data_IF_281993263092
#
_entry.id   IF_281993263092
#
_cell.length_a   1.000
_cell.length_b   1.000
_cell.length_c   1.000
_cell.angle_alpha   90.00
_cell.angle_beta   90.00
_cell.angle_gamma   90.00
#
_symmetry.space_group_name_H-M   'P 1'
#
loop_
_entity.id
_entity.type
_entity.pdbx_description
1 polymer ?
#
# COMPACT_ATOMS: atom_id res chain seq x y z
N UNK A 1 24.34 20.51 -62.35
CA UNK A 1 25.58 19.31 -61.18
C UNK A 1 25.32 19.57 -59.76
N UNK A 2 24.84 18.50 -58.93
CA UNK A 2 24.88 17.42 -58.96
C UNK A 2 25.67 17.05 -57.83
N UNK A 3 25.28 17.22 -56.39
CA UNK A 3 25.19 15.85 -55.46
C UNK A 3 24.28 15.86 -54.74
N UNK A 4 23.81 15.08 -54.50
CA UNK A 4 22.59 14.08 -53.36
C UNK A 4 23.45 13.57 -53.00
N UNK A 5 23.51 13.31 -51.71
CA UNK A 5 24.39 12.59 -50.86
C UNK A 5 23.01 11.51 -50.13
N UNK A 6 22.91 10.39 -50.73
CA UNK A 6 21.78 9.51 -50.36
C UNK A 6 22.11 9.20 -48.78
N UNK A 7 20.89 8.95 -48.11
CA UNK A 7 20.71 8.47 -46.65
C UNK A 7 21.25 6.75 -47.29
N UNK A 8 22.16 6.10 -46.29
CA UNK A 8 22.01 4.89 -45.84
C UNK A 8 21.27 4.62 -44.90
N UNK A 9 20.42 3.68 -44.90
CA UNK A 9 19.43 3.62 -43.20
C UNK A 9 20.14 2.49 -42.99
N UNK A 10 21.00 2.35 -41.76
CA UNK A 10 21.12 1.61 -40.77
C UNK A 10 20.14 0.61 -40.47
N UNK A 11 19.80 -0.59 -40.75
CA UNK A 11 18.84 -1.70 -40.98
C UNK A 11 19.36 -2.26 -39.64
N UNK A 12 19.10 -1.42 -38.42
CA UNK A 12 19.23 -2.07 -36.85
C UNK A 12 17.74 -2.69 -36.89
N UNK A 13 17.17 -3.70 -37.22
CA UNK A 13 16.49 -4.35 -37.02
C UNK A 13 16.60 -5.08 -35.89
N UNK A 14 16.70 -4.70 -34.58
CA UNK A 14 17.24 -4.79 -33.19
C UNK A 14 15.54 -5.07 -32.36
N UNK A 15 15.10 -5.70 -32.74
CA UNK A 15 13.82 -5.63 -31.95
C UNK A 15 13.64 -4.76 -30.36
N UNK A 16 13.33 -3.64 -30.51
CA UNK A 16 12.80 -2.78 -29.43
C UNK A 16 11.16 -3.19 -29.06
N UNK A 17 10.87 -4.28 -29.36
CA UNK A 17 9.52 -4.64 -28.98
C UNK A 17 9.76 -5.23 -27.47
N UNK A 18 10.67 -5.78 -26.74
CA UNK A 18 10.72 -6.54 -25.95
C UNK A 18 11.33 -5.16 -24.50
N UNK A 19 11.57 -4.19 -24.59
CA UNK A 19 11.50 -2.74 -23.43
C UNK A 19 10.00 -2.02 -23.36
N UNK A 20 8.66 -2.45 -23.95
CA UNK A 20 7.57 -1.83 -24.12
C UNK A 20 6.62 -2.66 -23.27
N UNK A 21 6.83 -4.18 -22.75
CA UNK A 21 6.39 -5.05 -22.67
C UNK A 21 6.42 -4.85 -21.06
N UNK A 22 7.59 -4.36 -20.42
CA UNK A 22 8.36 -4.62 -19.08
C UNK A 22 7.68 -3.11 -18.58
N UNK A 23 6.80 -2.30 -18.72
CA UNK A 23 6.11 -1.41 -18.25
C UNK A 23 5.43 -1.56 -16.96
N UNK A 24 4.90 -1.10 -15.74
CA UNK A 24 3.96 -1.56 -15.11
C UNK A 24 2.38 -0.60 -15.57
N UNK A 25 1.20 -1.64 -15.64
CA UNK A 25 0.09 -1.04 -16.16
C UNK A 25 -0.13 -0.47 -14.95
N UNK A 26 -0.29 1.20 -15.15
CA UNK A 26 -0.39 1.83 -13.83
C UNK A 26 -2.21 2.15 -14.22
N UNK A 27 -2.97 2.52 -13.01
CA UNK A 27 -4.37 2.55 -13.11
C UNK A 27 -5.19 1.19 -12.97
N UNK A 28 -4.89 0.26 -12.83
CA UNK A 28 -5.43 -0.53 -12.94
C UNK A 28 -6.26 -1.00 -11.50
N UNK A 29 -7.43 -0.81 -11.62
CA UNK A 29 -8.63 -1.14 -10.63
C UNK A 29 -9.19 -2.40 -10.59
N UNK A 30 -8.87 -2.87 -9.68
CA UNK A 30 -9.87 -4.35 -9.59
C UNK A 30 -10.60 -4.72 -8.84
N UNK A 31 -11.81 -5.49 -9.19
CA UNK A 31 -13.20 -5.43 -8.94
C UNK A 31 -13.09 -5.71 -7.12
N UNK A 32 -13.77 -5.18 -6.42
CA UNK A 32 -13.89 -5.15 -5.37
C UNK A 32 -14.61 -6.74 -4.63
N UNK A 33 -13.69 -7.48 -4.54
CA UNK A 33 -14.19 -9.05 -3.87
C UNK A 33 -15.30 -8.71 -2.38
N UNK A 34 -15.12 -8.10 -1.49
CA UNK A 34 -15.47 -8.30 -0.39
C UNK A 34 -15.92 -6.61 -0.11
N UNK A 35 -16.98 -6.05 0.26
CA UNK A 35 -17.70 -5.02 0.77
C UNK A 35 -16.92 -5.36 2.08
N UNK A 36 -17.00 -3.71 2.97
CA UNK A 36 -16.45 -3.19 4.62
C UNK A 36 -18.30 -3.79 5.02
N UNK A 37 -17.73 -4.08 6.35
CA UNK A 37 -19.32 -5.03 6.84
C UNK A 37 -20.11 -5.90 6.54
N UNK A 38 -19.42 -6.43 5.60
CA UNK A 38 -20.05 -7.81 5.03
C UNK A 38 -18.84 -8.59 5.46
N UNK A 39 -19.76 -10.23 5.78
CA UNK A 39 -19.05 -11.36 5.99
C UNK A 39 -19.05 -12.34 5.06
N UNK A 40 -17.94 -13.08 4.83
CA UNK A 40 -18.04 -14.09 3.72
C UNK A 40 -18.08 -15.62 4.77
N UNK A 41 -18.77 -16.53 3.68
CA UNK A 41 -18.72 -17.78 4.55
C UNK A 41 -17.53 -18.59 5.24
N UNK A 42 -17.40 -18.93 5.89
CA UNK A 42 -16.06 -19.19 6.75
C UNK A 42 -16.03 -20.07 7.03
N UNK A 43 -15.25 -21.47 7.20
CA UNK A 43 -15.55 -22.70 8.11
C UNK A 43 -14.91 -22.68 9.26
N UNK A 44 -15.64 -21.97 9.92
CA UNK A 44 -14.59 -21.59 11.54
C UNK A 44 -16.29 -22.15 12.17
N UNK A 45 -16.12 -22.96 13.31
CA UNK A 45 -17.10 -23.69 13.86
C UNK A 45 -17.98 -22.36 14.91
N UNK A 46 -18.06 -21.16 14.23
CA UNK A 46 -18.78 -20.36 15.10
C UNK A 46 -20.26 -19.68 14.42
N UNK A 47 -20.91 -19.32 15.16
CA UNK A 47 -22.38 -18.78 14.49
C UNK A 47 -22.17 -17.67 14.08
N UNK A 48 -22.54 -17.51 12.87
CA UNK A 48 -22.89 -15.93 11.87
C UNK A 48 -23.22 -14.86 12.78
N UNK A 49 -23.68 -14.59 13.77
CA UNK A 49 -24.24 -13.68 14.71
C UNK A 49 -22.82 -13.10 15.87
N UNK A 50 -22.29 -14.31 16.03
CA UNK A 50 -20.92 -14.33 16.81
C UNK A 50 -19.84 -13.59 16.20
N UNK A 51 -19.68 -13.99 15.59
CA UNK A 51 -18.98 -13.51 13.91
C UNK A 51 -19.30 -12.11 13.68
N UNK A 52 -20.06 -11.77 13.25
CA UNK A 52 -20.38 -10.15 13.11
C UNK A 52 -20.64 -9.38 14.40
N UNK A 53 -20.90 -9.79 15.54
CA UNK A 53 -20.63 -9.21 16.79
C UNK A 53 -18.83 -8.79 16.89
N UNK A 54 -18.42 -10.16 17.04
CA UNK A 54 -16.66 -9.79 17.06
C UNK A 54 -16.14 -8.93 16.09
N UNK A 55 -16.54 -8.94 15.26
CA UNK A 55 -15.79 -8.00 14.01
C UNK A 55 -15.98 -6.44 14.07
N UNK A 56 -16.90 -6.28 14.71
CA UNK A 56 -17.92 -5.37 14.77
C UNK A 56 -16.69 -4.31 15.87
N UNK A 57 -16.79 -5.23 17.01
CA UNK A 57 -16.09 -4.84 18.43
C UNK A 57 -14.65 -4.53 17.67
N UNK A 58 -14.27 -5.91 16.92
CA UNK A 58 -12.47 -5.49 16.43
C UNK A 58 -12.54 -4.23 15.68
N UNK A 59 -13.07 -4.45 14.79
CA UNK A 59 -12.77 -3.33 14.06
C UNK A 59 -12.85 -1.95 15.08
N UNK A 60 -14.01 -1.75 15.99
CA UNK A 60 -13.65 -0.33 16.53
C UNK A 60 -12.58 -0.51 17.26
N UNK A 61 -11.77 -1.64 18.27
CA UNK A 61 -10.70 -1.76 18.81
C UNK A 61 -9.44 -1.24 18.01
N UNK A 62 -9.83 -1.76 16.77
CA UNK A 62 -8.42 -1.46 15.92
C UNK A 62 -8.40 0.15 15.07
N UNK A 63 -9.33 0.84 15.35
CA UNK A 63 -9.22 1.79 14.72
C UNK A 63 -8.56 2.88 16.04
N UNK A 64 -9.35 2.44 17.55
CA UNK A 64 -8.83 3.13 18.97
C UNK A 64 -7.40 3.23 18.94
N UNK A 65 -6.50 1.57 18.34
CA UNK A 65 -5.57 1.29 18.64
C UNK A 65 -4.48 1.84 17.68
N UNK A 66 -4.95 1.67 16.05
CA UNK A 66 -4.15 2.84 15.20
C UNK A 66 -3.76 4.41 15.23
N UNK A 67 -4.98 4.73 16.17
CA UNK A 67 -5.03 6.23 16.73
C UNK A 67 -4.06 6.28 17.47
N UNK A 68 -4.04 5.56 18.79
CA UNK A 68 -2.96 5.02 19.58
C UNK A 68 -1.63 5.37 19.07
N UNK A 69 -1.53 4.54 18.84
CA UNK A 69 0.05 4.43 17.96
C UNK A 69 0.39 5.53 16.86
N UNK A 70 -0.39 6.54 16.61
CA UNK A 70 -0.63 7.75 15.53
C UNK A 70 0.09 8.34 16.62
N UNK A 71 -0.83 8.51 17.64
CA UNK A 71 -0.10 9.49 19.00
C UNK A 71 1.22 9.07 19.47
N UNK A 72 1.23 7.93 19.02
CA UNK A 72 2.95 7.70 20.03
C UNK A 72 4.19 7.70 19.27
N UNK A 73 3.62 7.63 17.54
CA UNK A 73 4.98 8.18 16.59
C UNK A 73 4.70 9.62 16.58
N UNK A 74 3.46 10.53 16.89
CA UNK A 74 3.64 12.44 16.71
C UNK A 74 4.36 12.29 18.19
N UNK A 75 4.11 11.66 19.00
CA UNK A 75 5.13 12.37 20.43
C UNK A 75 6.27 12.11 20.24
N UNK A 76 6.75 10.53 20.09
CA UNK A 76 8.02 10.66 19.45
C UNK A 76 8.62 11.54 18.44
N UNK A 77 8.44 11.81 17.37
CA UNK A 77 8.83 12.81 16.64
C UNK A 77 8.62 14.68 17.56
N UNK A 78 7.67 14.57 18.31
CA UNK A 78 7.43 16.21 18.64
C UNK A 78 8.20 16.57 19.62
N UNK A 79 8.55 15.47 20.74
CA UNK A 79 8.71 15.90 22.10
C UNK A 79 10.22 16.05 22.31
N UNK A 80 10.16 17.34 23.40
CA UNK A 80 11.51 18.15 23.09
C UNK A 80 11.88 18.41 24.97
N UNK A 81 13.12 18.90 25.01
CA UNK A 81 13.20 19.00 26.84
C UNK A 81 14.45 18.47 27.49
N UNK A 82 14.45 18.18 28.49
CA UNK A 82 15.72 17.52 29.29
C UNK A 82 15.55 16.14 29.42
N UNK A 83 14.64 15.91 29.33
CA UNK A 83 14.33 13.99 29.33
C UNK A 83 13.79 13.51 27.52
N UNK A 84 14.31 14.37 26.60
CA UNK A 84 14.25 14.01 25.35
C UNK A 84 14.70 12.42 25.20
N UNK A 85 15.74 12.23 25.00
CA UNK A 85 16.36 11.17 24.87
C UNK A 85 15.61 9.71 25.40
N UNK A 86 15.36 9.63 26.67
CA UNK A 86 14.20 8.90 27.09
C UNK A 86 13.03 8.37 27.16
N UNK A 87 12.39 9.68 26.53
CA UNK A 87 10.60 9.70 26.09
C UNK A 87 10.57 9.43 24.44
N UNK A 88 11.87 9.91 23.68
CA UNK A 88 11.48 9.79 22.72
C UNK A 88 11.81 8.00 22.42
N UNK A 89 12.56 7.21 23.05
CA UNK A 89 13.04 6.11 22.62
C UNK A 89 11.82 5.11 23.58
N UNK A 90 10.86 6.04 24.41
CA UNK A 90 9.61 4.92 25.16
C UNK A 90 8.80 5.20 23.94
N UNK A 91 8.52 6.46 23.45
CA UNK A 91 7.43 6.42 22.50
C UNK A 91 7.49 5.64 21.10
N UNK A 92 8.78 5.07 20.75
CA UNK A 92 8.83 4.17 19.67
C UNK A 92 8.81 2.76 20.34
N UNK A 93 8.85 2.19 21.54
CA UNK A 93 8.43 0.73 21.62
C UNK A 93 6.79 0.17 21.44
#
# INVERSE_FOLDING_TARGET
MARSEQQKPLNGEGSFRHLADAQPQVHQRGREIQAYGVLTKTPLFIKDNVRAQSVENLNQLLADTIMLRDMYKRHHWQVSGPTFYQLHLLFDK
#
